data_IF_881211347571
#
_entry.id   IF_881211347571
#
_cell.length_a   1.000
_cell.length_b   1.000
_cell.length_c   1.000
_cell.angle_alpha   90.00
_cell.angle_beta   90.00
_cell.angle_gamma   90.00
#
_symmetry.space_group_name_H-M   'P 1'
#
loop_
_entity.id
_entity.type
_entity.pdbx_description
1 polymer ?
#
# COMPACT_ATOMS: atom_id res chain seq x y z
N UNK A 1 -3.73 -38.65 -10.46
CA UNK A 1 -3.82 -39.07 -8.51
C UNK A 1 -2.98 -37.56 -8.24
N UNK A 2 -3.94 -36.75 -7.27
CA UNK A 2 -3.14 -36.22 -6.33
C UNK A 2 -2.41 -36.41 -4.85
N UNK A 3 -1.36 -36.14 -4.56
CA UNK A 3 -0.68 -36.72 -3.20
C UNK A 3 -1.68 -36.58 -2.18
N UNK A 4 -2.05 -37.61 -1.41
CA UNK A 4 -2.90 -37.22 -0.17
C UNK A 4 -1.91 -37.14 0.98
N UNK A 5 -1.73 -35.51 1.67
CA UNK A 5 -0.96 -35.35 2.73
C UNK A 5 -1.69 -35.57 3.85
N UNK A 6 -0.88 -36.74 4.75
CA UNK A 6 -1.54 -37.58 6.05
C UNK A 6 -0.99 -36.19 6.90
N UNK A 7 -1.21 -35.31 7.78
CA UNK A 7 -0.92 -34.91 8.41
C UNK A 7 -0.91 -35.49 9.63
N UNK A 8 0.12 -35.11 10.21
CA UNK A 8 0.93 -36.13 11.51
C UNK A 8 0.48 -35.50 12.91
N UNK A 9 -0.33 -36.25 13.60
CA UNK A 9 -1.04 -35.54 15.20
C UNK A 9 0.45 -34.31 15.80
N UNK A 10 1.05 -34.82 15.56
CA UNK A 10 1.88 -34.52 16.67
C UNK A 10 3.22 -33.66 15.84
N UNK A 11 3.64 -32.55 16.18
CA UNK A 11 4.99 -32.23 15.28
C UNK A 11 5.78 -31.57 16.22
N UNK A 12 7.00 -31.36 16.31
CA UNK A 12 8.26 -31.26 17.25
C UNK A 12 8.47 -29.88 16.65
N UNK A 13 8.08 -28.87 17.27
CA UNK A 13 8.74 -27.06 17.29
C UNK A 13 9.86 -27.41 18.33
N UNK A 14 10.68 -27.86 18.87
CA UNK A 14 11.88 -28.10 19.80
C UNK A 14 12.95 -27.33 19.09
N UNK A 15 12.85 -26.82 18.00
CA UNK A 15 13.77 -26.45 16.78
C UNK A 15 13.05 -25.00 16.59
N UNK A 16 12.23 -24.76 17.06
CA UNK A 16 11.97 -23.66 15.92
C UNK A 16 12.10 -22.36 17.09
N UNK A 17 12.73 -21.31 16.10
CA UNK A 17 13.62 -19.87 16.33
C UNK A 17 12.46 -19.54 16.15
N UNK A 18 11.76 -18.92 17.46
CA UNK A 18 11.05 -17.27 17.45
C UNK A 18 11.54 -16.26 16.29
N UNK A 19 10.78 -16.18 15.31
CA UNK A 19 11.47 -14.59 14.76
C UNK A 19 10.07 -13.98 13.35
N UNK A 20 10.39 -13.17 13.00
CA UNK A 20 9.38 -12.73 12.08
C UNK A 20 9.76 -13.42 10.59
N UNK A 21 8.73 -14.38 10.36
CA UNK A 21 8.76 -15.60 9.13
C UNK A 21 9.25 -14.70 8.30
N UNK A 22 9.49 -13.06 8.14
CA UNK A 22 9.52 -12.33 6.67
C UNK A 22 10.32 -11.07 7.58
N UNK A 23 11.77 -10.79 7.32
CA UNK A 23 12.02 -9.76 7.62
C UNK A 23 11.76 -8.58 7.03
N UNK A 24 11.45 -7.50 7.66
CA UNK A 24 10.74 -6.26 7.06
C UNK A 24 11.75 -6.09 6.21
N UNK A 25 11.11 -5.60 4.64
CA UNK A 25 11.98 -5.34 3.75
C UNK A 25 12.77 -3.83 3.78
N UNK A 26 13.86 -4.00 3.35
CA UNK A 26 14.28 -2.79 3.08
C UNK A 26 13.61 -1.31 2.78
N UNK A 27 13.69 0.13 3.79
CA UNK A 27 13.25 0.83 3.32
C UNK A 27 11.48 0.93 3.94
N UNK A 28 11.08 0.05 4.14
CA UNK A 28 10.02 0.24 5.34
C UNK A 28 9.82 -0.17 6.70
N UNK A 29 9.28 0.54 7.72
CA UNK A 29 9.25 0.63 9.48
C UNK A 29 7.99 0.00 9.65
N UNK A 30 8.20 -0.61 10.50
CA UNK A 30 7.06 -1.16 10.92
C UNK A 30 6.56 -0.54 12.31
N UNK A 31 5.51 -0.07 12.16
CA UNK A 31 5.02 1.08 13.58
C UNK A 31 3.41 0.41 13.38
N UNK A 32 3.07 0.93 15.10
CA UNK A 32 1.83 0.67 15.49
C UNK A 32 0.60 2.00 14.87
N UNK A 33 0.10 2.50 14.42
CA UNK A 33 -0.41 3.18 13.93
C UNK A 33 -2.23 2.91 14.50
N UNK A 34 -2.94 4.08 15.14
CA UNK A 34 -4.53 3.82 14.75
C UNK A 34 -5.32 4.28 13.50
N UNK A 35 -6.30 3.39 12.83
CA UNK A 35 -6.42 3.75 11.94
C UNK A 35 -8.43 3.66 11.87
N UNK A 36 -9.13 4.18 11.67
CA UNK A 36 -10.50 4.21 11.92
C UNK A 36 -10.93 3.07 10.98
N UNK A 37 -11.90 1.98 11.12
CA UNK A 37 -12.36 0.66 10.94
C UNK A 37 -12.85 0.91 9.24
N UNK A 38 -13.42 2.03 9.26
CA UNK A 38 -14.27 2.29 7.83
C UNK A 38 -13.03 2.68 6.76
N UNK A 39 -12.09 2.92 6.88
CA UNK A 39 -10.82 3.72 6.24
C UNK A 39 -10.13 2.03 6.19
N UNK A 40 -10.19 0.95 7.34
CA UNK A 40 -9.67 -0.56 6.72
C UNK A 40 -10.35 -1.29 6.38
N UNK A 41 -11.75 -0.92 6.34
CA UNK A 41 -12.85 -1.51 5.63
C UNK A 41 -12.57 -1.36 4.32
N UNK A 42 -12.66 -0.56 3.98
CA UNK A 42 -12.14 0.53 2.62
C UNK A 42 -11.15 -0.12 1.23
N UNK A 43 -10.39 0.07 2.17
CA UNK A 43 -9.37 -0.70 1.63
C UNK A 43 -8.97 -1.79 1.38
N UNK A 44 -9.44 -2.90 2.57
CA UNK A 44 -9.50 -4.22 2.31
C UNK A 44 -10.97 -4.80 1.17
N UNK A 45 -11.51 -4.27 0.90
CA UNK A 45 -12.75 -4.40 -0.61
C UNK A 45 -11.97 -4.08 -1.66
N UNK A 46 -11.38 -2.90 -1.72
CA UNK A 46 -10.53 -2.46 -3.00
C UNK A 46 -9.79 -3.66 -3.27
N UNK A 47 -9.16 -4.27 -2.35
CA UNK A 47 -8.37 -5.53 -2.74
C UNK A 47 -9.01 -6.91 -2.97
N UNK A 48 -9.76 -6.71 -2.31
CA UNK A 48 -11.09 -7.99 -2.53
C UNK A 48 -11.39 -8.23 -3.50
N UNK A 49 -12.04 -7.39 -4.27
CA UNK A 49 -12.03 -6.58 -5.66
C UNK A 49 -10.91 -6.94 -6.83
N UNK A 50 -9.82 -6.56 -6.55
CA UNK A 50 -8.61 -6.78 -7.21
C UNK A 50 -8.05 -7.91 -7.58
N UNK A 51 -9.02 -8.77 -6.45
CA UNK A 51 -8.03 -10.64 -6.56
C UNK A 51 -7.25 -10.59 -6.68
N UNK A 52 -6.42 -9.98 -5.34
CA UNK A 52 -5.38 -10.21 -4.65
C UNK A 52 -4.53 -8.96 -4.28
N UNK A 53 -3.73 -8.85 -3.64
CA UNK A 53 -3.00 -7.57 -3.22
C UNK A 53 -3.13 -7.15 -1.24
N UNK A 54 -2.61 -6.08 -1.14
CA UNK A 54 -1.99 -5.67 0.31
C UNK A 54 -2.46 -4.43 0.54
N UNK A 55 -3.55 -4.43 1.72
CA UNK A 55 -4.41 -3.23 1.73
C UNK A 55 -3.56 -2.56 2.06
N UNK A 56 -1.97 -2.66 3.09
CA UNK A 56 -1.08 -1.84 3.90
C UNK A 56 -0.34 -1.18 2.31
N UNK A 57 -0.23 -2.01 0.82
CA UNK A 57 0.57 -1.35 -0.03
C UNK A 57 -0.63 0.16 -0.51
N UNK A 58 -1.83 -0.33 -0.26
CA UNK A 58 -2.78 0.48 -0.82
C UNK A 58 -2.32 1.88 0.14
N UNK A 59 -2.61 2.16 1.40
CA UNK A 59 -2.63 2.56 1.76
C UNK A 59 -1.15 3.71 2.10
N UNK A 60 0.09 3.10 1.88
CA UNK A 60 0.70 3.51 1.65
C UNK A 60 0.93 4.11 0.61
N UNK A 61 0.41 3.93 -0.82
CA UNK A 61 0.33 4.93 -2.15
C UNK A 61 -0.53 5.58 -1.58
N UNK A 62 -1.78 5.63 -0.68
CA UNK A 62 -2.39 7.00 -0.79
C UNK A 62 -1.66 7.82 -0.16
N UNK A 63 -0.95 7.55 0.83
CA UNK A 63 0.00 8.66 1.91
C UNK A 63 0.79 9.46 0.66
N UNK A 64 1.72 8.39 -0.16
CA UNK A 64 2.57 8.67 -0.78
C UNK A 64 1.79 9.58 -2.28
N UNK A 65 0.89 9.88 -2.43
CA UNK A 65 -0.44 10.81 -3.63
C UNK A 65 -0.56 11.95 -2.41
N UNK A 66 -1.00 12.41 -1.24
CA UNK A 66 -1.02 12.81 -0.72
C UNK A 66 0.04 13.73 -0.57
N UNK A 67 1.15 13.11 0.09
CA UNK A 67 2.54 13.65 0.12
C UNK A 67 2.71 14.48 -1.22
N UNK A 68 2.61 14.11 -1.98
CA UNK A 68 3.33 14.89 -3.81
C UNK A 68 2.46 15.54 -4.20
N UNK A 69 1.19 15.52 -3.78
CA UNK A 69 0.01 16.38 -3.86
C UNK A 69 0.44 17.51 -2.88
N UNK A 70 1.17 17.56 -1.65
CA UNK A 70 1.36 18.78 -0.88
C UNK A 70 2.44 19.00 -1.18
N UNK A 71 3.22 18.44 -1.90
CA UNK A 71 4.68 19.21 -2.45
C UNK A 71 4.74 19.96 -3.77
N UNK A 72 4.04 19.61 -4.65
CA UNK A 72 3.45 20.26 -6.08
C UNK A 72 1.87 20.18 -5.95
N UNK A 73 1.63 21.39 -5.61
CA UNK A 73 -0.39 21.75 -5.65
C UNK A 73 -0.44 21.55 -7.19
N UNK A 74 -1.55 20.80 -7.79
CA UNK A 74 -1.59 20.13 -9.19
C UNK A 74 -2.27 21.64 -9.26
N UNK A 75 -2.56 22.94 -8.39
CA UNK A 75 -3.24 24.58 -8.87
C UNK A 75 -1.27 25.05 -9.24
N UNK A 76 -0.33 24.91 -8.54
CA UNK A 76 0.86 25.89 -9.84
C UNK A 76 1.15 24.87 -11.14
N UNK A 77 1.29 24.00 -11.08
CA UNK A 77 1.30 23.03 -12.85
C UNK A 77 0.33 23.56 -13.33
N UNK A 78 -1.28 23.72 -13.12
CA UNK A 78 -2.31 24.14 -13.68
C UNK A 78 -1.68 26.02 -13.77
N UNK A 79 -1.71 26.76 -12.97
CA UNK A 79 -1.24 28.19 -13.03
C UNK A 79 -0.04 28.57 -14.39
N UNK A 80 0.77 27.47 -13.91
CA UNK A 80 1.93 27.45 -15.09
C UNK A 80 1.57 27.19 -16.45
N UNK A 81 0.45 26.24 -16.52
CA UNK A 81 -0.01 25.74 -17.92
C UNK A 81 -0.79 27.28 -18.74
N UNK A 82 -1.95 27.38 -17.40
CA UNK A 82 -2.88 28.26 -18.02
C UNK A 82 -2.06 29.21 -18.74
N UNK A 83 -1.49 30.35 -17.79
CA UNK A 83 -0.56 31.33 -18.24
C UNK A 83 0.23 31.04 -19.48
N UNK A 84 0.68 29.99 -19.98
CA UNK A 84 1.89 29.93 -21.03
C UNK A 84 0.18 29.28 -22.50
N UNK A 85 -0.65 28.74 -22.22
CA UNK A 85 -1.53 28.73 -22.73
C UNK A 85 -2.21 30.06 -23.56
N UNK A 86 -2.43 30.82 -22.11
CA UNK A 86 -3.02 32.14 -22.32
C UNK A 86 -1.74 33.11 -23.63
N UNK A 87 -0.49 33.16 -22.85
CA UNK A 87 0.38 33.73 -23.59
C UNK A 87 0.35 33.27 -25.16
N UNK A 88 0.04 32.26 -25.53
CA UNK A 88 0.17 31.79 -26.53
C UNK A 88 -0.84 32.30 -27.54
N UNK A 89 -1.57 32.40 -26.82
CA UNK A 89 -3.22 32.63 -27.35
C UNK A 89 -3.39 34.35 -27.53
N UNK A 90 -2.67 35.40 -26.87
CA UNK A 90 -2.14 36.28 -27.01
C UNK A 90 -1.16 36.95 -28.17
N UNK A 91 -0.49 36.03 -28.97
CA UNK A 91 -0.08 36.56 -30.20
C UNK A 91 -0.75 36.21 -31.26
#
# INVERSE_FOLDING_TARGET
>A
MEPEYEMESEYDFSQGKRGAIEPTPPGKTRITIRLDDDILAWFRERVHIANGGNYQTLINEALRQHIDREREPLEETLRRVVREELARLDR
#
